data_IF_375143559152
#
_entry.id   IF_375143559152
#
_cell.length_a   1.000
_cell.length_b   1.000
_cell.length_c   1.000
_cell.angle_alpha   90.00
_cell.angle_beta   90.00
_cell.angle_gamma   90.00
#
_symmetry.space_group_name_H-M   'P 1'
#
loop_
_entity.id
_entity.type
_entity.pdbx_description
1 polymer ?
#
# COMPACT_ATOMS: atom_id res chain seq x y z
N UNK A 1 -76.67 40.03 29.24
CA UNK A 1 -75.19 39.57 30.25
C UNK A 1 -74.96 37.83 30.14
N UNK A 2 -73.77 37.15 30.30
CA UNK A 2 -73.54 35.89 30.44
C UNK A 2 -72.96 35.48 29.13
N UNK A 3 -71.90 35.83 28.13
CA UNK A 3 -71.20 35.04 27.56
C UNK A 3 -69.64 35.65 27.65
N UNK A 4 -68.79 35.34 28.82
CA UNK A 4 -67.34 35.56 28.52
C UNK A 4 -66.27 35.44 29.86
N UNK A 5 -67.00 33.53 29.76
CA UNK A 5 -66.09 33.27 30.98
C UNK A 5 -65.64 31.58 30.55
N UNK A 6 -65.87 30.59 29.56
CA UNK A 6 -65.64 29.62 29.31
C UNK A 6 -63.91 29.28 28.65
N UNK A 7 -63.74 30.44 28.17
CA UNK A 7 -61.97 30.28 27.11
C UNK A 7 -60.77 30.69 28.27
N UNK A 8 -60.99 30.52 29.58
CA UNK A 8 -59.52 30.46 30.12
C UNK A 8 -59.82 29.04 30.68
N UNK A 9 -60.84 28.43 30.97
CA UNK A 9 -60.84 26.80 31.70
C UNK A 9 -60.53 25.90 30.69
N UNK A 10 -61.25 25.80 29.55
CA UNK A 10 -60.37 25.29 28.72
C UNK A 10 -58.57 25.07 28.03
N UNK A 11 -58.02 26.15 28.59
CA UNK A 11 -56.47 25.90 28.08
C UNK A 11 -55.97 25.72 29.63
N UNK A 12 -56.34 25.84 30.70
CA UNK A 12 -56.11 25.47 31.71
C UNK A 12 -55.87 23.28 32.05
N UNK A 13 -57.61 22.90 32.03
CA UNK A 13 -57.22 21.36 31.74
C UNK A 13 -56.74 20.86 30.46
N UNK A 14 -56.28 21.75 29.34
CA UNK A 14 -55.21 21.14 28.30
C UNK A 14 -54.33 21.44 28.79
N UNK A 15 -53.47 22.55 29.78
CA UNK A 15 -52.00 22.33 30.24
C UNK A 15 -51.83 20.95 31.04
N UNK A 16 -53.17 20.98 31.94
CA UNK A 16 -52.94 19.93 33.21
C UNK A 16 -52.38 18.04 32.62
N UNK A 17 -53.13 18.19 30.91
CA UNK A 17 -53.22 16.55 30.60
C UNK A 17 -51.76 16.41 29.56
N UNK A 18 -50.75 17.33 29.50
CA UNK A 18 -49.80 17.57 28.95
C UNK A 18 -48.38 17.39 29.88
N UNK A 19 -49.04 17.47 30.97
CA UNK A 19 -48.47 17.05 32.22
C UNK A 19 -48.00 15.90 32.58
N UNK A 20 -48.60 14.63 32.76
CA UNK A 20 -49.21 13.42 32.66
C UNK A 20 -48.49 12.17 32.16
N UNK A 21 -48.11 12.86 30.95
CA UNK A 21 -48.03 11.79 29.77
C UNK A 21 -46.47 11.04 29.38
N UNK A 22 -46.10 11.31 30.17
CA UNK A 22 -44.47 11.11 30.20
C UNK A 22 -43.74 10.12 31.42
N UNK A 23 -44.18 9.28 31.86
CA UNK A 23 -44.34 8.64 33.18
C UNK A 23 -44.54 7.09 33.20
N UNK A 24 -44.36 6.20 31.92
CA UNK A 24 -44.71 5.14 31.89
C UNK A 24 -43.44 4.01 31.60
N UNK A 25 -43.64 3.11 33.10
CA UNK A 25 -43.01 1.72 32.91
C UNK A 25 -43.04 1.01 32.22
N UNK A 26 -42.45 0.57 30.67
CA UNK A 26 -43.02 -0.47 29.77
C UNK A 26 -41.89 -0.32 29.19
N UNK A 27 -41.48 -2.11 29.80
CA UNK A 27 -40.28 -2.77 28.73
C UNK A 27 -39.07 -3.11 29.22
N UNK A 28 -39.39 -4.35 30.35
CA UNK A 28 -38.10 -5.73 29.92
C UNK A 28 -37.47 -5.99 28.81
N UNK A 29 -36.79 -5.05 27.90
CA UNK A 29 -36.95 -5.86 26.35
C UNK A 29 -35.88 -7.28 26.70
N UNK A 30 -35.74 -8.15 26.71
CA UNK A 30 -34.61 -9.21 26.17
C UNK A 30 -33.59 -9.12 25.99
N UNK A 31 -32.08 -9.78 26.31
CA UNK A 31 -31.11 -8.61 25.95
C UNK A 31 -30.88 -9.85 24.13
N UNK A 32 -31.27 -9.21 23.43
CA UNK A 32 -30.80 -9.75 22.17
C UNK A 32 -29.13 -9.73 22.27
N UNK A 33 -28.51 -11.00 21.97
CA UNK A 33 -26.95 -10.57 21.59
C UNK A 33 -26.78 -9.93 20.10
N UNK A 34 -26.04 -8.49 20.17
CA UNK A 34 -24.95 -8.10 19.33
C UNK A 34 -24.08 -8.89 18.41
N UNK A 35 -23.96 -9.01 17.51
CA UNK A 35 -23.08 -9.76 16.44
C UNK A 35 -21.91 -9.69 16.42
N UNK A 36 -21.57 -8.82 17.59
CA UNK A 36 -20.14 -8.00 17.63
C UNK A 36 -19.28 -8.90 18.63
N UNK A 37 -19.78 -9.91 19.86
CA UNK A 37 -20.03 -10.60 20.27
C UNK A 37 -19.23 -12.12 19.67
N UNK A 38 -19.74 -12.32 18.54
CA UNK A 38 -18.96 -13.71 17.49
C UNK A 38 -17.87 -13.27 17.17
N UNK A 39 -17.55 -12.55 16.69
CA UNK A 39 -15.98 -11.92 16.30
C UNK A 39 -14.83 -11.95 17.23
N UNK A 40 -15.46 -11.36 18.56
CA UNK A 40 -14.73 -11.44 19.73
C UNK A 40 -14.09 -12.72 20.64
N UNK A 41 -15.16 -13.91 20.03
CA UNK A 41 -14.63 -14.90 20.34
C UNK A 41 -13.64 -15.73 19.35
N UNK A 42 -13.66 -15.25 18.29
CA UNK A 42 -12.59 -16.05 17.08
C UNK A 42 -10.95 -15.73 17.43
N UNK A 43 -11.13 -14.35 17.95
CA UNK A 43 -9.83 -14.10 18.01
C UNK A 43 -8.99 -14.33 19.45
N UNK A 44 -9.88 -14.97 20.30
CA UNK A 44 -9.16 -15.32 21.31
C UNK A 44 -8.93 -16.92 21.42
N UNK A 45 -9.02 -17.58 20.20
CA UNK A 45 -8.94 -18.87 19.91
C UNK A 45 -7.72 -19.14 19.51
N UNK A 46 -6.81 -18.26 18.21
CA UNK A 46 -5.46 -17.89 17.89
C UNK A 46 -4.17 -18.07 19.02
N UNK A 47 -4.59 -16.56 19.83
CA UNK A 47 -3.66 -16.64 21.15
C UNK A 47 -3.39 -17.90 22.02
N UNK A 48 -4.50 -18.77 22.17
CA UNK A 48 -4.67 -19.63 23.14
C UNK A 48 -3.26 -20.86 22.37
N UNK A 49 -3.67 -20.77 20.91
CA UNK A 49 -3.11 -21.94 20.00
C UNK A 49 -1.36 -21.59 20.25
N UNK A 50 -1.11 -20.65 20.24
CA UNK A 50 0.46 -19.99 19.99
C UNK A 50 1.32 -20.08 21.13
N UNK A 51 0.65 -20.27 22.04
CA UNK A 51 0.79 -20.25 23.63
C UNK A 51 1.47 -21.77 23.66
N UNK A 52 1.08 -22.78 23.18
CA UNK A 52 1.02 -24.22 23.33
C UNK A 52 2.11 -24.72 22.36
N UNK A 53 2.43 -24.26 21.94
CA UNK A 53 3.68 -24.78 20.91
C UNK A 53 5.25 -24.13 21.47
N UNK A 54 5.64 -23.66 22.58
CA UNK A 54 6.48 -23.38 23.05
C UNK A 54 7.05 -24.54 24.29
N UNK A 55 6.39 -25.50 24.48
CA UNK A 55 6.41 -26.17 25.27
C UNK A 55 6.42 -28.36 24.57
N UNK A 56 7.55 -28.42 23.63
CA UNK A 56 7.25 -29.70 23.44
C UNK A 56 8.71 -29.92 22.26
N UNK A 57 9.88 -30.13 23.15
CA UNK A 57 11.08 -30.62 22.46
C UNK A 57 11.34 -31.09 23.68
N UNK A 58 11.25 -32.70 23.27
CA UNK A 58 12.78 -33.59 23.82
C UNK A 58 13.49 -33.67 22.85
N UNK A 59 14.93 -33.34 23.46
CA UNK A 59 15.87 -33.93 22.69
C UNK A 59 16.31 -35.49 23.39
N UNK A 60 16.34 -35.97 21.98
CA UNK A 60 16.94 -37.30 22.23
C UNK A 60 18.01 -37.81 20.78
N UNK A 61 18.81 -37.87 21.13
CA UNK A 61 20.08 -38.65 20.44
C UNK A 61 20.86 -40.13 21.57
N UNK A 62 21.45 -40.83 20.92
CA UNK A 62 21.09 -42.34 19.97
C UNK A 62 20.96 -43.63 20.36
N UNK A 63 20.58 -44.52 19.22
CA UNK A 63 20.74 -45.82 18.98
C UNK A 63 20.82 -46.46 17.73
N UNK A 64 22.08 -47.10 17.38
CA UNK A 64 22.66 -48.06 16.47
C UNK A 64 21.80 -49.61 16.90
N UNK A 65 20.82 -49.67 15.90
CA UNK A 65 20.35 -51.54 16.12
C UNK A 65 20.00 -51.87 14.71
N UNK A 66 20.48 -52.85 14.23
CA UNK A 66 20.53 -53.67 12.97
C UNK A 66 19.29 -54.71 13.17
N UNK A 67 18.56 -54.90 12.22
CA UNK A 67 17.35 -56.05 12.22
C UNK A 67 17.30 -56.68 10.43
N UNK A 68 17.23 -57.90 10.82
CA UNK A 68 16.87 -58.94 9.77
C UNK A 68 16.36 -58.47 7.87
N UNK A 69 16.90 -58.96 7.24
CA UNK A 69 16.32 -58.87 6.49
C UNK A 69 14.54 -59.91 5.80
N UNK A 70 14.38 -59.82 4.95
CA UNK A 70 12.97 -60.45 5.01
C UNK A 70 13.34 -61.60 3.96
N UNK A 71 13.08 -62.96 3.97
CA UNK A 71 13.43 -64.12 3.43
C UNK A 71 11.98 -64.08 2.43
N UNK A 72 12.38 -64.55 1.17
CA UNK A 72 10.87 -65.01 0.03
C UNK A 72 11.21 -66.22 0.55
N UNK A 73 10.31 -67.28 0.48
CA UNK A 73 9.93 -68.17 0.55
C UNK A 73 9.51 -68.56 -0.78
N UNK A 74 10.24 -69.32 -1.44
CA UNK A 74 9.94 -70.12 -3.00
C UNK A 74 9.46 -70.99 -3.29
N UNK A 75 7.92 -71.23 -3.52
CA UNK A 75 7.24 -72.56 -3.99
C UNK A 75 7.97 -73.13 -5.43
N UNK A 76 8.08 -74.55 -5.28
CA UNK A 76 8.28 -75.12 -6.25
C UNK A 76 7.14 -75.08 -7.26
N UNK A 77 7.41 -74.82 -8.90
CA UNK A 77 6.51 -74.94 -9.40
C UNK A 77 7.01 -76.67 -10.36
N UNK A 78 5.62 -77.27 -10.68
CA UNK A 78 6.06 -78.23 -11.06
C UNK A 78 6.65 -78.70 -12.65
N UNK A 79 7.26 -79.49 -12.84
CA UNK A 79 7.95 -79.72 -14.56
C UNK A 79 6.85 -80.17 -15.43
N UNK A 80 6.56 -79.14 -16.27
CA UNK A 80 5.53 -79.29 -17.76
C UNK A 80 6.76 -79.66 -18.86
N UNK A 81 6.21 -80.32 -19.75
CA UNK A 81 7.14 -81.47 -20.59
C UNK A 81 7.14 -80.24 -21.48
N UNK A 82 8.61 -80.29 -22.15
CA UNK A 82 9.31 -79.69 -22.76
C UNK A 82 8.90 -80.60 -24.56
N UNK A 83 7.94 -79.35 -24.96
CA UNK A 83 8.18 -79.99 -26.59
C UNK A 83 9.24 -79.84 -27.39
N UNK A 84 9.28 -81.00 -28.53
CA UNK A 84 10.60 -80.93 -29.48
C UNK A 84 10.73 -79.60 -29.81
N UNK A 85 11.87 -79.19 -30.55
CA UNK A 85 12.75 -78.50 -31.38
C UNK A 85 11.84 -78.30 -32.57
N UNK A 86 11.41 -77.59 -33.72
CA UNK A 86 10.77 -78.00 -35.27
C UNK A 86 12.09 -77.05 -35.87
N UNK A 87 12.91 -77.55 -36.71
CA UNK A 87 13.61 -77.18 -37.68
C UNK A 87 13.15 -75.75 -38.20
N UNK A 88 14.10 -74.77 -37.68
CA UNK A 88 13.84 -73.38 -38.22
C UNK A 88 14.43 -73.42 -39.53
N UNK A 89 13.22 -72.83 -40.36
CA UNK A 89 14.46 -72.49 -42.61
C UNK A 89 15.96 -71.86 -42.26
N UNK A 90 16.77 -71.76 -42.78
CA UNK A 90 17.99 -71.13 -42.64
C UNK A 90 18.07 -69.50 -42.95
N UNK A 91 18.44 -68.52 -42.37
CA UNK A 91 18.27 -67.37 -42.45
C UNK A 91 18.57 -66.63 -43.99
N UNK A 92 17.45 -66.22 -44.62
CA UNK A 92 17.20 -65.33 -45.90
C UNK A 92 18.19 -63.74 -45.60
N UNK A 93 19.30 -63.95 -46.33
CA UNK A 93 20.15 -62.64 -46.14
C UNK A 93 19.72 -61.41 -46.82
N UNK A 94 18.97 -60.98 -45.79
CA UNK A 94 17.91 -59.76 -46.14
C UNK A 94 19.00 -58.28 -45.80
N UNK A 95 18.95 -57.35 -47.15
CA UNK A 95 19.88 -56.34 -46.99
C UNK A 95 19.64 -55.43 -45.52
N UNK A 96 20.66 -55.04 -44.84
CA UNK A 96 20.38 -54.29 -43.06
C UNK A 96 20.37 -52.88 -44.04
N UNK A 97 19.47 -52.26 -43.78
CA UNK A 97 19.04 -50.68 -43.99
C UNK A 97 20.41 -50.09 -43.57
N UNK A 98 21.42 -49.53 -43.87
CA UNK A 98 22.13 -48.66 -42.83
C UNK A 98 21.71 -47.71 -41.88
N UNK A 99 22.46 -48.42 -40.17
CA UNK A 99 21.13 -47.91 -38.95
C UNK A 99 22.04 -46.42 -39.01
N UNK A 100 21.06 -45.73 -38.79
CA UNK A 100 21.59 -44.15 -38.70
C UNK A 100 22.44 -43.79 -37.48
N UNK A 101 23.77 -43.14 -38.09
CA UNK A 101 24.72 -42.87 -36.60
C UNK A 101 23.73 -41.60 -35.83
N UNK A 102 23.64 -41.89 -34.61
CA UNK A 102 23.37 -40.95 -33.81
C UNK A 102 23.89 -39.52 -33.81
N UNK A 103 23.47 -38.67 -34.56
CA UNK A 103 23.75 -37.16 -34.29
C UNK A 103 24.22 -36.75 -33.18
N UNK A 104 25.50 -36.25 -32.80
CA UNK A 104 26.16 -35.90 -31.75
C UNK A 104 25.97 -34.73 -31.15
N UNK A 105 24.66 -34.81 -29.60
CA UNK A 105 24.20 -33.64 -29.30
C UNK A 105 25.05 -33.03 -28.84
N UNK A 106 25.40 -31.66 -29.00
CA UNK A 106 26.31 -30.46 -28.81
C UNK A 106 26.09 -30.40 -27.09
N UNK A 107 27.36 -30.12 -26.55
CA UNK A 107 27.56 -30.01 -24.93
C UNK A 107 26.81 -28.76 -25.36
N UNK A 108 26.86 -27.72 -25.51
CA UNK A 108 25.68 -25.92 -25.13
C UNK A 108 24.84 -26.31 -26.08
N UNK A 109 23.45 -26.53 -25.81
CA UNK A 109 22.06 -26.10 -26.91
C UNK A 109 20.97 -26.33 -25.32
N UNK A 110 20.15 -25.35 -25.81
CA UNK A 110 18.73 -25.09 -24.79
C UNK A 110 17.63 -25.41 -26.16
N UNK A 111 16.67 -25.58 -25.40
CA UNK A 111 15.31 -25.37 -26.16
C UNK A 111 14.54 -24.25 -25.20
N UNK A 112 13.14 -23.54 -26.06
CA UNK A 112 12.58 -23.03 -25.52
C UNK A 112 11.12 -23.74 -25.07
N UNK A 113 10.87 -23.83 -23.55
CA UNK A 113 9.70 -24.08 -23.17
C UNK A 113 8.51 -23.49 -23.23
N UNK A 114 8.34 -22.03 -22.84
CA UNK A 114 7.29 -21.08 -23.22
C UNK A 114 7.66 -19.76 -22.18
N UNK A 115 7.08 -18.91 -22.76
CA UNK A 115 7.51 -17.58 -22.11
C UNK A 115 6.64 -17.55 -20.27
N UNK A 116 7.36 -17.57 -19.60
CA UNK A 116 6.75 -17.63 -17.69
C UNK A 116 5.73 -15.92 -17.83
N UNK A 117 6.67 -14.92 -18.53
CA UNK A 117 6.01 -13.77 -18.05
C UNK A 117 6.15 -13.03 -19.74
N UNK A 118 5.17 -12.05 -20.03
CA UNK A 118 4.87 -10.94 -20.99
C UNK A 118 4.65 -12.01 -22.16
N UNK A 119 3.88 -12.51 -22.85
CA UNK A 119 3.62 -13.36 -23.70
C UNK A 119 3.92 -12.09 -24.82
N UNK A 120 3.95 -13.02 -26.20
CA UNK A 120 4.29 -11.72 -27.51
C UNK A 120 3.18 -10.99 -27.64
N UNK A 121 3.77 -9.45 -27.56
CA UNK A 121 2.58 -8.40 -28.48
C UNK A 121 2.11 -7.87 -26.90
N UNK A 122 2.12 -8.49 -25.74
CA UNK A 122 1.90 -7.59 -24.50
C UNK A 122 1.64 -5.99 -24.74
N UNK A 123 0.74 -5.73 -24.64
CA UNK A 123 0.66 -4.08 -24.27
C UNK A 123 1.51 -3.32 -23.20
N UNK A 124 2.44 -2.69 -23.08
CA UNK A 124 3.13 -2.41 -21.83
C UNK A 124 2.99 -0.63 -21.96
N UNK A 125 2.78 -0.13 -21.30
CA UNK A 125 3.16 1.80 -21.44
C UNK A 125 4.14 1.49 -21.54
N UNK A 126 4.22 3.04 -22.50
CA UNK A 126 4.95 3.69 -22.64
C UNK A 126 6.59 4.01 -21.58
N UNK A 127 7.35 3.88 -21.66
CA UNK A 127 8.48 4.23 -20.51
C UNK A 127 8.18 2.73 -19.55
N UNK A 128 7.05 2.47 -19.00
CA UNK A 128 6.94 0.97 -18.08
C UNK A 128 8.20 0.29 -18.38
N UNK A 129 8.77 0.12 -16.86
CA UNK A 129 9.28 -0.96 -16.23
C UNK A 129 9.09 -2.50 -16.36
N UNK A 130 9.19 -3.93 -16.97
CA UNK A 130 8.67 -5.24 -16.99
C UNK A 130 10.20 -5.89 -16.85
N UNK A 131 9.55 -7.11 -16.47
CA UNK A 131 10.27 -8.39 -16.05
C UNK A 131 9.61 -9.37 -17.20
N UNK A 132 10.71 -9.82 -18.09
CA UNK A 132 10.64 -10.64 -19.02
C UNK A 132 11.28 -11.97 -18.53
N UNK A 133 10.52 -13.39 -18.62
CA UNK A 133 10.97 -14.67 -17.89
C UNK A 133 10.40 -15.64 -19.06
N UNK A 134 11.82 -16.38 -19.55
CA UNK A 134 11.46 -17.62 -20.23
C UNK A 134 11.56 -18.92 -19.61
N UNK A 135 11.27 -19.73 -19.42
CA UNK A 135 11.29 -21.11 -19.08
C UNK A 135 12.02 -22.09 -20.20
N UNK A 136 13.44 -22.40 -19.85
CA UNK A 136 14.70 -22.79 -21.22
C UNK A 136 14.67 -23.80 -20.14
N UNK A 137 14.73 -24.98 -21.27
CA UNK A 137 15.31 -26.39 -20.72
C UNK A 137 16.79 -26.59 -21.68
N UNK A 138 18.03 -27.26 -20.60
CA UNK A 138 18.89 -27.95 -21.25
C UNK A 138 19.07 -29.00 -22.07
N UNK A 139 19.18 -29.25 -23.19
CA UNK A 139 18.69 -30.45 -24.18
C UNK A 139 20.25 -30.42 -24.82
N UNK A 140 21.29 -29.85 -24.21
CA UNK A 140 22.55 -30.47 -24.62
C UNK A 140 23.23 -30.94 -23.75
N UNK A 141 24.57 -31.70 -23.94
CA UNK A 141 25.13 -32.64 -23.22
C UNK A 141 26.25 -32.43 -21.53
N UNK A 142 26.21 -30.74 -21.73
CA UNK A 142 27.01 -30.22 -21.00
C UNK A 142 26.09 -29.59 -19.56
N UNK A 143 26.59 -29.42 -18.34
CA UNK A 143 26.20 -29.10 -17.17
C UNK A 143 26.27 -27.47 -17.58
N UNK A 144 25.04 -26.54 -17.30
CA UNK A 144 25.47 -25.03 -17.08
C UNK A 144 25.63 -24.62 -15.82
N UNK A 145 26.48 -23.96 -15.36
CA UNK A 145 27.08 -23.42 -14.29
C UNK A 145 26.68 -21.94 -14.16
N UNK A 146 27.18 -21.76 -12.78
CA UNK A 146 27.15 -19.71 -12.33
C UNK A 146 28.04 -18.90 -13.15
N UNK A 147 28.83 -19.58 -14.48
CA UNK A 147 29.79 -18.83 -15.40
C UNK A 147 28.94 -18.89 -16.82
N UNK A 148 27.98 -19.69 -16.84
CA UNK A 148 26.97 -18.82 -17.86
C UNK A 148 25.74 -17.79 -18.57
N UNK A 149 25.81 -17.64 -19.08
CA UNK A 149 25.17 -15.85 -19.10
C UNK A 149 24.17 -16.12 -20.20
N UNK A 150 22.78 -15.40 -20.23
CA UNK A 150 22.05 -14.67 -20.72
C UNK A 150 22.52 -13.28 -21.03
N UNK A 151 22.79 -13.22 -22.88
CA UNK A 151 22.96 -11.87 -23.15
C UNK A 151 21.87 -10.87 -24.40
N UNK A 152 22.04 -9.83 -24.62
CA UNK A 152 20.99 -9.79 -25.41
C UNK A 152 21.93 -9.35 -27.03
N UNK A 153 21.43 -10.24 -27.88
CA UNK A 153 22.11 -9.90 -29.36
C UNK A 153 21.64 -9.18 -30.01
N UNK A 154 20.47 -8.72 -30.29
CA UNK A 154 20.26 -7.88 -31.27
C UNK A 154 18.71 -7.26 -31.38
N UNK A 155 18.59 -6.35 -32.39
CA UNK A 155 16.86 -6.11 -31.86
C UNK A 155 16.90 -4.46 -31.26
N UNK A 156 15.61 -4.80 -30.44
CA UNK A 156 15.45 -3.51 -29.68
C UNK A 156 15.66 -3.62 -28.17
N UNK A 157 16.89 -3.13 -27.73
CA UNK A 157 17.59 -3.99 -25.76
C UNK A 157 16.50 -3.25 -25.06
N UNK A 158 15.61 -2.55 -25.24
CA UNK A 158 14.50 -1.76 -24.13
C UNK A 158 15.33 -1.81 -22.87
N UNK A 159 16.33 -1.34 -22.78
CA UNK A 159 17.15 -0.26 -21.56
C UNK A 159 17.84 -2.19 -20.96
N UNK A 160 17.48 -2.97 -21.30
CA UNK A 160 17.95 -4.70 -20.73
C UNK A 160 19.70 -4.51 -20.77
N UNK A 161 20.14 -5.09 -19.70
CA UNK A 161 21.30 -5.54 -19.11
C UNK A 161 21.78 -6.21 -20.42
N UNK A 162 23.20 -5.74 -20.67
CA UNK A 162 23.84 -6.20 -21.92
C UNK A 162 24.43 -7.98 -22.23
N UNK A 163 24.35 -8.32 -20.84
CA UNK A 163 24.53 -9.46 -20.19
C UNK A 163 24.14 -9.61 -18.68
N UNK A 164 23.77 -11.30 -18.09
CA UNK A 164 23.02 -11.18 -16.46
C UNK A 164 23.01 -12.67 -16.62
N UNK A 165 23.89 -13.32 -15.39
CA UNK A 165 24.11 -14.58 -15.02
C UNK A 165 23.09 -15.13 -14.96
N UNK A 166 23.05 -16.65 -15.69
CA UNK A 166 22.21 -17.44 -16.23
C UNK A 166 21.62 -18.04 -14.56
N UNK A 167 22.23 -18.49 -13.89
CA UNK A 167 22.06 -19.05 -12.65
C UNK A 167 23.08 -19.12 -11.50
N UNK A 168 22.62 -18.99 -10.13
CA UNK A 168 23.61 -19.10 -9.05
C UNK A 168 24.41 -21.01 -8.49
N UNK A 169 23.50 -21.51 -9.73
CA UNK A 169 23.40 -23.36 -8.95
C UNK A 169 24.07 -23.79 -10.15
N UNK A 170 23.88 -24.84 -10.86
CA UNK A 170 23.79 -25.79 -11.69
C UNK A 170 22.52 -26.14 -12.67
N UNK A 171 22.68 -26.49 -14.16
CA UNK A 171 21.26 -26.76 -14.77
C UNK A 171 21.68 -28.41 -15.58
N UNK A 172 21.67 -29.26 -15.26
CA UNK A 172 22.29 -30.10 -15.51
C UNK A 172 21.71 -30.62 -16.84
N UNK A 173 21.67 -31.76 -17.99
CA UNK A 173 21.45 -32.10 -19.12
C UNK A 173 20.04 -32.02 -19.08
N UNK A 174 18.93 -32.18 -19.31
CA UNK A 174 17.37 -32.48 -19.12
C UNK A 174 16.57 -31.53 -18.20
N UNK A 175 17.22 -30.64 -17.70
CA UNK A 175 16.89 -29.82 -16.61
C UNK A 175 16.26 -28.45 -17.42
N UNK A 176 14.78 -27.82 -16.39
CA UNK A 176 14.29 -26.82 -16.71
C UNK A 176 14.98 -25.27 -15.89
N UNK A 177 15.39 -24.07 -16.35
CA UNK A 177 15.31 -22.66 -15.37
C UNK A 177 14.31 -21.94 -16.28
N UNK A 178 14.19 -21.15 -14.61
CA UNK A 178 13.28 -19.71 -15.94
C UNK A 178 15.21 -18.45 -15.92
N UNK A 179 14.72 -17.92 -16.91
CA UNK A 179 15.72 -16.84 -17.32
C UNK A 179 15.10 -15.47 -17.23
N UNK A 180 15.25 -14.42 -16.35
CA UNK A 180 14.29 -12.88 -16.04
C UNK A 180 15.48 -12.18 -16.63
N UNK A 181 14.82 -11.23 -17.47
CA UNK A 181 15.62 -9.93 -17.39
C UNK A 181 14.18 -8.70 -17.04
N UNK A 182 15.28 -7.98 -16.52
CA UNK A 182 14.16 -6.00 -16.26
C UNK A 182 14.67 -5.21 -17.62
N UNK A 183 13.20 -4.83 -17.98
CA UNK A 183 13.57 -4.31 -19.71
C UNK A 183 12.20 -3.06 -19.40
N UNK A 184 12.71 -1.91 -19.94
CA UNK A 184 11.91 -1.03 -19.94
C UNK A 184 11.16 -0.91 -21.57
N UNK A 185 9.98 -0.41 -21.64
CA UNK A 185 8.91 -0.51 -22.63
C UNK A 185 9.88 1.07 -23.62
N UNK A 186 10.23 0.84 -24.84
CA UNK A 186 10.67 2.51 -25.47
C UNK A 186 9.60 3.32 -25.19
N UNK A 187 9.69 4.85 -25.13
CA UNK A 187 8.71 5.82 -24.68
C UNK A 187 7.72 6.32 -26.18
N UNK A 188 8.20 5.76 -27.02
CA UNK A 188 7.90 6.09 -28.31
C UNK A 188 6.93 4.68 -28.96
N UNK A 189 5.09 4.88 -29.17
CA UNK A 189 4.84 3.82 -29.30
C UNK A 189 4.88 2.62 -30.65
N UNK A 190 4.84 1.46 -30.47
CA UNK A 190 5.24 0.67 -31.16
C UNK A 190 5.13 -0.71 -30.91
N UNK A 191 5.58 -1.26 -32.04
CA UNK A 191 5.78 -3.32 -31.72
C UNK A 191 7.46 -3.03 -31.71
N UNK A 192 8.09 -4.01 -30.14
CA UNK A 192 9.70 -3.99 -30.20
C UNK A 192 9.66 -5.22 -29.91
N UNK A 193 10.86 -6.13 -30.51
CA UNK A 193 11.80 -6.85 -30.43
C UNK A 193 12.39 -7.06 -29.97
N UNK A 194 13.31 -7.87 -29.04
CA UNK A 194 14.69 -7.57 -28.17
C UNK A 194 14.86 -9.28 -28.54
N UNK A 195 16.12 -9.72 -29.34
CA UNK A 195 16.98 -11.11 -29.49
C UNK A 195 17.60 -11.49 -28.30
N UNK A 196 17.96 -12.26 -27.70
CA UNK A 196 18.37 -13.25 -26.91
C UNK A 196 19.08 -14.20 -27.10
N UNK A 197 20.36 -14.55 -26.24
CA UNK A 197 21.28 -15.53 -26.37
C UNK A 197 21.48 -16.46 -24.69
N UNK A 198 22.13 -17.34 -25.01
CA UNK A 198 22.74 -17.37 -23.85
C UNK A 198 24.27 -17.53 -24.27
N UNK A 199 25.84 -17.46 -23.37
CA UNK A 199 26.85 -17.58 -24.01
C UNK A 199 27.17 -18.50 -21.88
N UNK A 200 28.47 -19.73 -22.60
CA UNK A 200 28.76 -20.62 -21.62
C UNK A 200 29.96 -19.14 -21.11
N UNK A 201 30.76 -20.46 -20.27
CA UNK A 201 31.89 -19.98 -19.50
C UNK A 201 33.07 -19.49 -19.84
N UNK A 202 33.19 -20.12 -21.61
CA UNK A 202 34.53 -20.10 -22.32
C UNK A 202 34.32 -19.00 -23.49
N UNK A 203 32.83 -17.85 -23.07
CA UNK A 203 32.36 -17.51 -23.65
C UNK A 203 31.63 -17.34 -25.44
N UNK A 204 31.44 -18.78 -25.90
CA UNK A 204 30.96 -19.03 -26.29
C UNK A 204 29.64 -19.04 -26.90
N UNK A 205 28.72 -18.09 -27.73
CA UNK A 205 27.27 -18.14 -27.67
C UNK A 205 26.77 -19.58 -28.20
N UNK A 206 25.55 -20.05 -27.65
CA UNK A 206 24.77 -20.66 -28.01
C UNK A 206 22.90 -20.06 -27.65
N UNK A 207 21.95 -21.29 -28.11
CA UNK A 207 20.90 -20.75 -27.80
C UNK A 207 19.56 -21.74 -28.10
N UNK A 208 18.80 -21.80 -28.88
CA UNK A 208 18.02 -22.97 -28.97
C UNK A 208 17.85 -23.16 -30.74
N UNK A 209 16.93 -24.30 -30.52
CA UNK A 209 16.82 -25.13 -32.30
C UNK A 209 17.70 -25.95 -32.60
N UNK A 210 17.54 -26.64 -33.24
CA UNK A 210 18.14 -27.88 -33.31
C UNK A 210 20.21 -27.89 -33.54
N UNK A 211 20.27 -27.10 -34.02
CA UNK A 211 22.14 -26.12 -34.02
C UNK A 211 22.01 -25.53 -32.64
N UNK A 212 21.10 -25.37 -32.07
CA UNK A 212 21.61 -24.50 -30.73
C UNK A 212 21.86 -23.02 -31.07
N UNK A 213 22.11 -22.39 -32.29
CA UNK A 213 22.38 -21.20 -33.02
C UNK A 213 21.10 -20.29 -32.99
N UNK A 214 19.97 -20.58 -32.53
CA UNK A 214 18.53 -19.65 -32.63
C UNK A 214 18.58 -19.10 -31.68
N UNK A 215 17.93 -17.38 -31.71
CA UNK A 215 17.51 -16.71 -30.58
C UNK A 215 16.21 -17.55 -29.91
N UNK A 216 16.09 -16.72 -28.92
CA UNK A 216 14.49 -16.66 -28.30
C UNK A 216 14.36 -14.80 -27.66
N UNK A 217 13.52 -14.50 -27.69
CA UNK A 217 13.46 -13.55 -27.72
C UNK A 217 11.99 -12.62 -26.59
N UNK A 218 12.24 -11.13 -26.87
CA UNK A 218 11.08 -10.70 -26.29
C UNK A 218 10.26 -9.71 -27.26
N UNK A 219 8.99 -9.52 -27.57
CA UNK A 219 8.44 -8.67 -28.70
C UNK A 219 6.92 -7.92 -27.26
N UNK A 220 7.26 -6.62 -27.21
CA UNK A 220 6.09 -6.25 -26.66
C UNK A 220 5.84 -5.02 -27.84
N UNK A 221 4.20 -4.77 -27.59
CA UNK A 221 3.51 -3.18 -28.00
C UNK A 221 3.64 -2.46 -26.58
N UNK A 222 4.90 -1.06 -27.18
CA UNK A 222 5.01 -0.09 -26.36
C UNK A 222 3.29 0.84 -27.32
N UNK A 223 2.62 0.89 -25.91
CA UNK A 223 1.13 2.06 -26.25
C UNK A 223 1.83 3.09 -25.46
N UNK A 224 1.14 4.44 -25.79
CA UNK A 224 0.88 5.28 -24.94
C UNK A 224 -0.02 4.63 -23.71
N UNK A 225 0.43 5.69 -22.29
CA UNK A 225 -0.49 5.10 -21.35
C UNK A 225 -1.87 5.90 -21.97
N UNK A 226 -2.70 5.30 -22.10
CA UNK A 226 -4.20 5.57 -21.45
C UNK A 226 -4.59 6.79 -20.51
N UNK A 227 -4.99 7.96 -20.44
CA UNK A 227 -4.86 8.47 -19.10
C UNK A 227 -6.25 7.46 -18.45
N UNK A 228 -5.54 6.80 -17.35
CA UNK A 228 -7.03 5.93 -16.84
C UNK A 228 -7.72 7.31 -16.17
N UNK A 229 -8.56 7.42 -15.97
CA UNK A 229 -9.33 8.60 -15.38
C UNK A 229 -8.80 7.86 -13.72
N UNK A 230 -8.00 8.64 -13.28
CA UNK A 230 -7.73 8.39 -12.03
C UNK A 230 -9.25 8.96 -11.04
N UNK A 231 -9.24 8.09 -9.96
CA UNK A 231 -10.72 8.90 -8.96
C UNK A 231 -10.64 9.57 -9.08
N UNK A 232 -10.93 10.94 -9.49
CA UNK A 232 -11.39 12.18 -8.78
C UNK A 232 -11.64 11.81 -7.66
N UNK A 233 -11.03 11.70 -6.53
CA UNK A 233 -11.40 12.16 -5.48
C UNK A 233 -12.46 13.27 -4.82
N UNK A 234 -13.64 13.21 -5.16
CA UNK A 234 -14.26 13.92 -4.63
C UNK A 234 -14.95 14.13 -3.24
N UNK A 235 -13.72 15.09 -2.99
CA UNK A 235 -13.82 15.44 -1.69
C UNK A 235 -15.19 16.36 -1.19
N UNK A 236 -15.89 16.36 -0.31
CA UNK A 236 -17.07 17.31 0.13
C UNK A 236 -16.47 18.18 1.08
N UNK A 237 -16.36 19.17 1.06
CA UNK A 237 -15.64 20.26 1.99
C UNK A 237 -17.04 20.48 3.16
N UNK A 238 -16.69 19.96 4.41
CA UNK A 238 -17.88 19.66 5.23
C UNK A 238 -18.16 21.19 6.21
N UNK A 239 -16.54 21.42 6.31
CA UNK A 239 -16.42 22.86 7.41
C UNK A 239 -15.20 23.48 6.74
N UNK A 240 -15.25 25.04 6.90
CA UNK A 240 -14.06 25.13 6.44
C UNK A 240 -14.06 26.66 7.25
N UNK A 241 -12.79 26.52 8.16
CA UNK A 241 -12.05 27.47 9.21
C UNK A 241 -11.83 28.35 8.71
N UNK A 242 -11.74 29.07 6.98
CA UNK A 242 -11.31 29.97 6.96
C UNK A 242 -12.42 30.82 6.26
N UNK A 243 -13.47 30.03 6.05
CA UNK A 243 -14.62 30.76 6.22
C UNK A 243 -15.51 31.15 7.49
N UNK A 244 -15.53 30.59 8.64
CA UNK A 244 -16.01 30.20 9.57
C UNK A 244 -15.00 31.41 10.44
N UNK A 245 -13.44 31.99 10.06
CA UNK A 245 -12.96 32.77 10.77
C UNK A 245 -13.24 33.96 11.60
N UNK A 246 -13.93 34.73 11.10
CA UNK A 246 -14.74 35.69 11.40
C UNK A 246 -15.87 35.43 12.52
N UNK A 247 -16.36 33.84 12.32
CA UNK A 247 -17.49 33.65 13.36
C UNK A 247 -16.98 33.14 14.89
N UNK A 248 -15.53 33.10 14.71
CA UNK A 248 -14.48 32.29 15.89
C UNK A 248 -14.80 33.49 16.94
N UNK A 249 -14.44 32.78 18.36
CA UNK A 249 -14.02 33.70 19.30
C UNK A 249 -12.55 33.28 19.17
N UNK A 250 -12.08 34.43 19.54
CA UNK A 250 -10.45 34.62 19.92
C UNK A 250 -9.57 34.94 20.57
N UNK A 251 -8.82 34.68 21.53
CA UNK A 251 -8.23 35.09 22.41
C UNK A 251 -6.56 34.65 22.68
N UNK A 252 -6.19 35.44 23.06
CA UNK A 252 -4.87 34.79 23.84
C UNK A 252 -5.22 34.67 25.49
N UNK A 253 -4.50 34.53 26.40
CA UNK A 253 -4.62 34.13 27.55
C UNK A 253 -5.24 35.01 28.07
N UNK A 254 -5.34 36.42 28.39
CA UNK A 254 -5.83 37.19 28.86
C UNK A 254 -6.99 38.10 28.86
N UNK A 255 -6.87 38.30 27.23
CA UNK A 255 -7.59 39.25 26.50
C UNK A 255 -8.05 38.53 24.97
N UNK A 256 -9.33 38.71 24.78
CA UNK A 256 -10.20 38.67 24.03
C UNK A 256 -9.65 39.32 22.55
N UNK A 257 -9.75 38.49 21.69
CA UNK A 257 -8.92 39.45 20.03
C UNK A 257 -9.76 39.85 19.20
N UNK A 258 -9.67 40.85 18.54
CA UNK A 258 -10.46 40.95 17.38
C UNK A 258 -9.99 40.38 16.11
N UNK A 259 -10.89 40.08 14.86
CA UNK A 259 -10.92 39.51 13.96
C UNK A 259 -10.35 40.52 12.77
N UNK A 260 -8.72 40.72 12.59
CA UNK A 260 -7.87 41.19 11.71
C UNK A 260 -6.57 41.43 12.08
N UNK A 261 -6.23 42.14 11.18
CA UNK A 261 -4.52 42.47 11.33
C UNK A 261 -4.23 44.09 11.96
N UNK A 262 -4.62 44.31 13.33
CA UNK A 262 -4.41 45.58 13.74
C UNK A 262 -3.15 46.18 13.67
N UNK A 263 -2.87 47.36 14.08
CA UNK A 263 -1.96 48.24 14.26
C UNK A 263 -0.90 47.72 15.24
N UNK A 264 -1.37 47.17 16.33
CA UNK A 264 -0.89 46.82 17.18
C UNK A 264 -1.26 45.34 16.68
N UNK A 265 0.05 44.49 16.70
CA UNK A 265 -0.31 42.86 16.57
C UNK A 265 0.15 42.41 17.77
N UNK A 266 1.14 42.90 18.52
CA UNK A 266 1.93 42.36 20.27
C UNK A 266 0.56 41.46 20.65
N UNK A 267 -0.69 41.63 20.68
CA UNK A 267 -1.85 40.63 21.62
C UNK A 267 -1.90 39.46 21.31
N UNK A 268 -1.35 39.21 19.52
CA UNK A 268 -1.48 38.35 18.55
C UNK A 268 -3.14 38.66 17.47
N UNK A 269 -2.59 37.95 16.17
CA UNK A 269 -3.68 38.34 15.55
C UNK A 269 -4.32 36.73 14.80
N UNK A 270 -4.70 37.19 14.10
CA UNK A 270 -6.47 36.44 13.21
C UNK A 270 -6.77 36.55 12.55
N UNK A 271 -6.27 36.18 11.39
CA UNK A 271 -7.08 36.89 9.83
C UNK A 271 -6.48 36.10 8.72
N UNK A 272 -7.53 35.80 7.80
CA UNK A 272 -7.32 34.98 6.53
C UNK A 272 -6.56 36.21 5.62
N UNK A 273 -5.29 35.50 5.12
CA UNK A 273 -4.68 36.24 4.34
C UNK A 273 -4.45 34.65 2.99
N UNK A 274 -4.18 35.64 1.99
CA UNK A 274 -4.19 34.92 0.31
C UNK A 274 -3.18 35.10 -0.13
N UNK A 275 -2.03 34.50 -1.22
CA UNK A 275 -1.07 34.60 -1.72
C UNK A 275 0.15 34.84 -0.81
N UNK A 276 0.28 34.11 0.06
CA UNK A 276 1.42 34.27 1.16
C UNK A 276 2.67 33.34 0.62
N UNK A 277 3.89 33.70 0.56
CA UNK A 277 4.90 32.69 0.22
C UNK A 277 4.95 32.31 2.07
N UNK A 278 5.43 30.58 2.27
CA UNK A 278 5.38 30.30 3.35
C UNK A 278 7.27 29.82 2.72
N UNK A 279 7.70 29.00 4.68
CA UNK A 279 8.94 28.68 4.73
C UNK A 279 9.50 27.36 3.64
N UNK A 280 8.88 26.61 2.99
CA UNK A 280 8.77 26.07 1.71
C UNK A 280 9.35 26.10 0.65
N UNK A 281 8.99 27.84 1.01
CA UNK A 281 9.27 28.50 -0.82
C UNK A 281 7.71 28.69 -1.37
N UNK A 282 6.50 27.91 -1.18
CA UNK A 282 5.57 28.07 -1.61
C UNK A 282 4.65 29.34 -1.27
N UNK A 283 4.13 29.33 -2.38
CA UNK A 283 3.10 30.56 -2.21
C UNK A 283 1.99 29.82 -2.12
N UNK A 284 0.69 30.17 -0.75
CA UNK A 284 -0.57 29.47 -0.90
C UNK A 284 -1.72 30.21 -0.85
N UNK A 285 -2.95 30.14 -1.70
CA UNK A 285 -3.89 30.93 -2.37
C UNK A 285 -5.09 31.33 -1.03
N UNK A 286 -5.39 30.57 0.08
CA UNK A 286 -6.26 30.41 1.12
C UNK A 286 -5.42 29.83 2.40
N UNK A 287 -5.04 30.96 3.56
CA UNK A 287 -4.89 30.35 4.33
C UNK A 287 -5.14 31.33 5.76
N UNK A 288 -5.55 31.00 6.68
CA UNK A 288 -5.76 31.26 8.16
C UNK A 288 -4.22 31.79 8.85
N UNK A 289 -3.90 33.01 9.18
CA UNK A 289 -2.93 33.69 10.06
C UNK A 289 -3.29 33.60 11.21
N UNK A 290 -2.86 32.78 12.07
CA UNK A 290 -2.88 32.92 13.62
C UNK A 290 -1.41 33.07 14.51
N UNK A 291 -1.12 34.44 14.67
CA UNK A 291 0.25 34.89 14.90
C UNK A 291 0.07 34.74 16.51
N UNK A 292 0.64 34.20 17.93
CA UNK A 292 0.88 34.03 19.07
C UNK A 292 1.02 35.49 19.58
N UNK A 293 0.87 35.98 20.69
CA UNK A 293 1.04 36.88 21.43
C UNK A 293 2.31 37.03 21.21
N UNK A 294 3.11 38.17 21.06
CA UNK A 294 4.57 38.69 21.35
C UNK A 294 5.12 38.45 22.52
N UNK A 295 5.37 37.38 23.20
CA UNK A 295 5.40 37.09 24.25
C UNK A 295 6.30 35.86 24.53
N UNK A 296 7.25 35.61 25.46
CA UNK A 296 7.75 34.13 25.97
C UNK A 296 6.45 33.48 26.24
N UNK A 297 5.94 32.44 25.49
CA UNK A 297 5.55 30.96 25.27
C UNK A 297 3.76 31.69 25.28
N UNK A 298 3.68 33.00 24.15
CA UNK A 298 2.51 33.88 23.91
C UNK A 298 1.63 32.52 23.50
N UNK A 299 0.36 32.96 23.52
CA UNK A 299 -0.58 31.94 22.93
C UNK A 299 -1.69 32.84 21.57
N UNK A 300 -1.92 32.53 21.19
CA UNK A 300 -3.84 32.45 20.45
C UNK A 300 -4.61 31.35 19.67
N UNK A 301 -6.08 31.40 20.44
CA UNK A 301 -6.61 30.38 20.33
C UNK A 301 -8.14 31.11 19.60
N UNK A 302 -8.37 30.18 18.57
CA UNK A 302 -9.41 30.62 17.86
C UNK A 302 -11.24 29.47 18.56
N UNK A 303 -11.50 29.96 19.48
CA UNK A 303 -13.02 28.85 19.24
C UNK A 303 -14.02 28.85 18.19
N UNK A 304 -14.18 28.42 17.53
CA UNK A 304 -15.07 27.85 16.66
C UNK A 304 -16.64 27.23 16.42
N UNK A 305 -17.71 27.78 15.78
CA UNK A 305 -18.91 27.44 15.80
C UNK A 305 -19.17 26.17 15.87
N UNK A 306 -19.99 25.52 16.67
CA UNK A 306 -20.05 23.82 16.56
C UNK A 306 -20.53 23.04 15.23
N UNK A 307 -19.55 21.54 15.24
CA UNK A 307 -19.67 21.10 14.05
C UNK A 307 -20.12 19.68 14.63
N UNK A 308 -21.17 19.31 13.76
CA UNK A 308 -21.52 17.82 13.79
C UNK A 308 -20.86 16.83 12.86
N UNK A 309 -20.03 16.17 13.78
CA UNK A 309 -18.90 15.11 12.59
C UNK A 309 -19.99 14.38 11.87
N UNK A 310 -19.49 13.73 10.53
CA UNK A 310 -20.08 12.86 9.83
C UNK A 310 -18.80 11.93 9.73
N UNK A 311 -19.82 10.82 9.35
CA UNK A 311 -18.86 9.77 9.03
C UNK A 311 -17.56 9.76 7.84
N UNK A 312 -16.28 9.63 8.07
CA UNK A 312 -15.68 9.58 7.07
C UNK A 312 -15.36 11.73 7.26
N UNK A 313 -15.36 11.78 8.22
CA UNK A 313 -14.78 13.29 8.17
C UNK A 313 -13.51 12.89 8.89
N UNK A 314 -12.50 13.93 7.94
CA UNK A 314 -11.36 14.17 8.39
C UNK A 314 -10.71 15.46 8.40
N UNK A 315 -10.00 16.06 9.46
CA UNK A 315 -9.88 17.36 9.13
C UNK A 315 -8.22 18.08 9.05
N UNK A 316 -8.45 18.20 7.62
CA UNK A 316 -7.06 18.87 6.41
C UNK A 316 -6.64 20.04 6.63
N UNK A 317 -5.33 19.86 6.71
CA UNK A 317 -4.79 21.67 6.72
C UNK A 317 -3.40 20.90 6.18
N UNK A 318 -2.47 21.53 5.90
CA UNK A 318 -0.69 22.69 5.94
C UNK A 318 -0.82 23.17 7.21
N UNK A 319 0.66 23.14 8.07
CA UNK A 319 0.92 24.16 8.62
C UNK A 319 2.16 24.41 8.54
N UNK A 320 2.38 25.59 8.80
CA UNK A 320 4.15 26.10 9.20
C UNK A 320 4.40 27.29 9.49
N UNK A 321 5.44 28.40 9.59
CA UNK A 321 6.19 29.22 9.28
C UNK A 321 5.48 30.21 7.80
N UNK A 322 5.31 31.80 7.94
CA UNK A 322 5.68 32.62 7.02
C UNK A 322 7.38 32.53 6.30
N UNK A 323 7.46 32.46 5.18
CA UNK A 323 8.77 33.03 4.64
C UNK A 323 9.85 33.80 5.12
N UNK A 324 10.91 33.58 5.61
CA UNK A 324 12.06 34.51 6.15
C UNK A 324 11.55 34.17 7.43
N UNK A 325 10.67 33.25 8.25
CA UNK A 325 10.84 33.02 9.53
C UNK A 325 11.98 33.09 10.53
N UNK A 326 13.38 33.34 9.59
CA UNK A 326 14.58 33.17 11.01
C UNK A 326 14.66 31.96 11.90
N UNK A 327 14.68 32.07 13.23
CA UNK A 327 14.73 31.35 14.41
C UNK A 327 13.48 31.03 14.82
N UNK A 328 12.23 31.80 14.49
CA UNK A 328 10.79 31.25 14.77
C UNK A 328 10.66 29.50 14.74
N UNK A 329 9.71 29.30 15.76
CA UNK A 329 9.05 28.48 16.33
C UNK A 329 7.99 28.10 17.39
N UNK A 330 7.51 27.42 16.70
CA UNK A 330 5.47 27.45 17.10
C UNK A 330 4.98 25.90 17.28
N UNK A 331 4.10 25.80 17.99
CA UNK A 331 3.31 24.82 18.67
C UNK A 331 2.12 24.76 18.56
N UNK A 332 1.63 24.35 17.06
CA UNK A 332 0.10 23.91 16.65
C UNK A 332 -0.57 23.08 18.18
N UNK A 333 -1.46 23.51 17.99
CA UNK A 333 -2.63 22.12 18.53
C UNK A 333 -3.86 22.36 18.26
N UNK A 334 -4.52 21.14 17.85
CA UNK A 334 -6.16 21.09 17.36
C UNK A 334 -6.69 20.75 18.78
N UNK A 335 -8.17 21.18 19.52
CA UNK A 335 -8.94 20.74 20.38
C UNK A 335 -9.81 20.78 19.94
N UNK A 336 -10.74 20.08 20.91
CA UNK A 336 -12.29 20.15 20.33
C UNK A 336 -12.78 19.78 22.22
N UNK A 337 -13.92 20.49 22.19
CA UNK A 337 -14.31 20.75 23.59
C UNK A 337 -16.02 20.01 23.22
N UNK A 338 -16.47 19.31 24.24
CA UNK A 338 -17.46 18.58 23.67
C UNK A 338 -18.15 18.42 25.62
N UNK A 339 -19.00 19.76 25.63
CA UNK A 339 -20.07 20.03 27.18
C UNK A 339 -19.02 20.82 27.45
N UNK A 340 -18.35 20.39 28.87
CA UNK A 340 -17.44 20.99 29.50
C UNK A 340 -15.86 20.50 29.65
N UNK A 341 -16.14 19.08 28.48
CA UNK A 341 -14.65 18.43 28.56
C UNK A 341 -13.69 19.08 27.54
N UNK A 342 -12.92 19.10 27.17
CA UNK A 342 -11.46 19.92 26.29
C UNK A 342 -10.66 18.75 25.94
N UNK A 343 -10.83 18.53 25.16
CA UNK A 343 -9.54 17.28 24.12
C UNK A 343 -8.77 17.28 23.43
N UNK A 344 -7.24 17.52 23.72
CA UNK A 344 -6.15 17.94 22.24
C UNK A 344 -6.42 16.77 21.77
N UNK A 345 -6.14 17.11 20.71
CA UNK A 345 -6.58 15.89 19.22
C UNK A 345 -5.35 15.66 18.68
N UNK A 346 -4.06 17.11 18.60
CA UNK A 346 -2.99 16.59 18.21
C UNK A 346 -1.94 18.15 18.52
N UNK A 347 -0.80 17.70 18.35
CA UNK A 347 0.26 18.46 18.69
C UNK A 347 1.29 18.82 18.07
N UNK A 348 1.87 19.78 17.37
CA UNK A 348 2.33 19.88 16.81
C UNK A 348 3.68 21.00 16.33
N UNK A 349 5.08 20.63 16.48
CA UNK A 349 5.99 21.76 17.03
C UNK A 349 6.33 22.08 15.39
N UNK A 350 6.36 23.33 14.96
CA UNK A 350 6.73 23.88 13.70
C UNK A 350 8.05 24.84 13.65
N UNK A 351 9.66 24.62 13.19
CA UNK A 351 10.56 25.32 13.43
C UNK A 351 11.00 26.18 12.03
N UNK A 352 11.60 26.87 11.63
CA UNK A 352 11.53 27.48 10.81
C UNK A 352 13.04 26.80 9.86
N UNK A 353 12.47 25.17 9.05
CA UNK A 353 13.33 24.86 8.80
C UNK A 353 13.47 24.20 6.78
N UNK A 354 11.82 25.20 6.83
CA UNK A 354 11.99 24.79 5.09
C UNK A 354 11.51 23.85 4.66
N UNK A 355 10.22 23.27 5.67
CA UNK A 355 9.79 22.30 4.91
C UNK A 355 7.41 22.57 5.84
N UNK A 356 6.97 21.79 5.83
CA UNK A 356 5.49 22.55 6.11
C UNK A 356 5.03 20.76 6.21
N UNK A 357 4.78 21.01 7.44
CA UNK A 357 3.83 19.43 7.94
C UNK A 357 2.25 19.59 7.70
N UNK A 358 2.17 18.15 6.87
CA UNK A 358 0.52 18.12 6.68
C UNK A 358 -0.05 17.15 7.49
N UNK A 359 -1.37 17.85 7.70
CA UNK A 359 -1.95 16.92 8.83
C UNK A 359 -3.32 16.51 8.01
N UNK A 360 -3.95 15.32 9.17
CA UNK A 360 -4.99 14.57 8.31
C UNK A 360 -5.44 13.90 9.34
N UNK A 361 -6.38 14.33 9.97
CA UNK A 361 -6.88 13.81 11.20
C UNK A 361 -8.22 13.31 10.93
N UNK A 362 -8.12 12.24 11.64
CA UNK A 362 -9.34 11.06 11.73
C UNK A 362 -10.56 11.58 12.49
N UNK A 363 -11.25 11.69 12.23
CA UNK A 363 -12.70 12.38 13.12
C UNK A 363 -13.79 11.05 13.39
N UNK A 364 -13.49 9.66 12.76
CA UNK A 364 -14.13 8.64 12.93
C UNK A 364 -14.73 8.51 14.51
N UNK A 365 -13.95 8.76 15.42
CA UNK A 365 -13.98 8.59 17.08
C UNK A 365 -15.27 9.52 17.54
N UNK A 366 -15.68 10.31 16.33
CA UNK A 366 -16.49 10.87 17.09
C UNK A 366 -17.84 11.47 16.33
N UNK A 367 -18.04 10.72 15.57
CA UNK A 367 -19.55 10.48 14.36
C UNK A 367 -20.41 10.39 15.31
N UNK A 368 -21.48 11.88 15.31
CA UNK A 368 -22.52 12.01 15.48
C UNK A 368 -22.56 13.05 16.93
N UNK A 369 -20.96 13.12 17.14
CA UNK A 369 -20.90 13.76 18.09
C UNK A 369 -21.21 15.46 17.83
N UNK A 370 -21.11 16.39 18.40
CA UNK A 370 -21.49 17.81 18.11
C UNK A 370 -20.29 18.47 19.07
N UNK A 371 -19.23 18.95 18.48
CA UNK A 371 -18.22 19.54 18.93
C UNK A 371 -17.86 20.82 18.71
N UNK A 372 -16.98 21.73 19.14
CA UNK A 372 -16.59 22.98 18.93
C UNK A 372 -15.00 22.30 18.89
N UNK A 373 -14.38 23.16 17.71
CA UNK A 373 -12.84 22.77 17.45
C UNK A 373 -12.27 24.31 18.24
N UNK A 374 -10.99 24.16 18.65
CA UNK A 374 -10.55 24.99 18.88
C UNK A 374 -8.91 25.05 18.16
N UNK A 375 -8.56 25.86 17.09
CA UNK A 375 -7.13 25.99 16.53
C UNK A 375 -6.49 26.67 17.51
N UNK A 376 -5.17 26.28 17.97
CA UNK A 376 -4.34 27.08 18.80
C UNK A 376 -3.58 26.81 18.48
N UNK A 377 -2.57 28.19 18.47
CA UNK A 377 -0.98 28.46 18.38
C UNK A 377 -0.33 28.69 19.54
N UNK A 378 1.18 28.50 20.29
CA UNK A 378 1.94 28.93 21.16
C UNK A 378 3.00 28.98 20.30
N UNK A 379 3.67 30.32 20.83
CA UNK A 379 5.30 30.65 20.95
C UNK A 379 5.87 29.44 21.32
N UNK A 380 7.06 29.14 20.71
CA UNK A 380 7.79 27.83 21.59
C UNK A 380 9.08 28.61 21.73
N UNK A 381 8.96 28.86 23.19
CA UNK A 381 9.95 29.80 23.79
C UNK A 381 9.70 31.42 23.60
N UNK A 382 10.78 32.29 23.40
CA UNK A 382 10.60 33.86 23.19
C UNK A 382 10.16 34.00 21.72
N UNK A 383 8.99 34.72 21.46
CA UNK A 383 8.71 35.32 20.37
C UNK A 383 9.85 35.63 19.39
N UNK A 384 9.91 35.17 17.66
CA UNK A 384 11.07 35.35 17.16
C UNK A 384 10.90 34.70 15.48
N UNK A 385 9.74 36.07 14.90
CA UNK A 385 8.82 36.14 13.68
C UNK A 385 7.96 34.67 13.45
N UNK A 386 7.66 34.23 14.72
CA UNK A 386 6.78 33.40 14.67
C UNK A 386 4.96 33.81 13.87
N UNK A 387 5.49 33.89 12.72
CA UNK A 387 3.97 34.58 12.21
C UNK A 387 3.37 32.75 11.46
N UNK A 388 2.57 31.57 12.15
CA UNK A 388 2.47 30.57 11.81
C UNK A 388 0.99 30.89 11.23
N UNK A 389 1.16 30.14 10.23
CA UNK A 389 0.22 30.17 8.88
C UNK A 389 -0.61 28.63 9.12
N UNK A 390 -1.98 28.32 8.63
CA UNK A 390 -2.56 27.56 8.45
C UNK A 390 -3.11 27.41 7.11
N UNK A 391 -2.77 26.22 6.36
CA UNK A 391 -3.13 26.23 4.94
C UNK A 391 -4.54 25.44 4.53
N UNK A 392 -5.78 26.37 3.97
CA UNK A 392 -6.81 25.26 3.76
C UNK A 392 -7.35 24.69 5.08
N UNK A 393 -7.24 25.09 6.20
CA UNK A 393 -8.29 24.02 7.43
C UNK A 393 -9.17 24.41 7.30
N UNK A 394 -9.64 23.01 7.13
CA UNK A 394 -10.85 22.42 6.27
C UNK A 394 -11.09 20.84 7.25
N UNK A 395 -12.88 20.44 7.38
CA UNK A 395 -13.24 19.12 7.29
C UNK A 395 -13.88 18.63 6.20
N UNK A 396 -13.26 17.72 5.39
CA UNK A 396 -13.74 16.75 4.45
C UNK A 396 -14.02 15.57 4.71
N UNK A 397 -14.70 14.63 3.64
CA UNK A 397 -15.05 13.26 3.16
C UNK A 397 -14.96 12.69 2.19
#
# INVERSE_FOLDING_TARGET
MFVKRIRPLLFIIGAMLLLAACNFPGGTEEPTMSPDMIYTAAAQTLTAQETQAALGTPIVLPSTTSTAVPFVTVTPALPTNTTIPTSTLPPTNTPIPPTATPIPIPCDRASFVKDVSVPDNTEIAAGGTFVKTWRLKNNGACTWTSGYTVYFYNGDAMSGPASTQLTNGTVPPGSTIDVSVTLIAPTTPGTYKGNWRLRNAGGTSFGIGEGGDQSFWVQIKSVTPTPTPQPTSSYTMSYDFIAKGSSATWRNATTQLPWGDPDDDSPGVAVNVANVKMEDGGTYASLLATYPQKITDGMILGLYPAYTIQTNDHLRTKIGLRYNCGNGSVKFQIRYIEGASEVTVGEWIENCDGMLSSLDVNLSALVGHTVQFELVVFANGTWSNDYALWVAPRIER
#
